data_IF_070099300355
#
_entry.id   IF_070099300355
#
_cell.length_a   1.000
_cell.length_b   1.000
_cell.length_c   1.000
_cell.angle_alpha   90.00
_cell.angle_beta   90.00
_cell.angle_gamma   90.00
#
_symmetry.space_group_name_H-M   'P 1'
#
loop_
_entity.id
_entity.type
_entity.pdbx_description
1 polymer ?
#
# COMPACT_ATOMS: atom_id res chain seq x y z
N UNK A 1 -5.30 -18.18 -0.31
CA UNK A 1 -4.66 -16.69 -0.67
C UNK A 1 -3.20 -17.43 -0.93
N UNK A 2 -2.23 -17.01 -1.99
CA UNK A 2 -1.32 -17.35 -2.15
C UNK A 2 0.04 -16.01 -2.06
N UNK A 3 1.11 -16.28 -2.47
CA UNK A 3 2.33 -15.09 -1.86
C UNK A 3 1.56 -13.84 -3.34
N UNK A 4 1.36 -12.89 -2.88
CA UNK A 4 1.58 -11.41 -3.77
C UNK A 4 2.82 -11.08 -3.44
N UNK A 5 3.39 -9.96 -4.39
CA UNK A 5 4.62 -9.68 -4.77
C UNK A 5 4.43 -7.93 -3.90
N UNK A 6 5.09 -7.81 -2.94
CA UNK A 6 4.93 -6.54 -1.93
C UNK A 6 5.15 -7.15 -0.45
N UNK A 7 4.16 -8.18 -0.04
CA UNK A 7 4.26 -8.55 1.44
C UNK A 7 5.85 -9.34 1.87
N UNK A 8 6.78 -9.51 0.74
CA UNK A 8 7.78 -9.73 1.92
C UNK A 8 8.56 -8.58 2.33
N UNK A 9 8.12 -7.19 1.47
CA UNK A 9 9.23 -6.46 2.59
C UNK A 9 8.06 -5.80 3.92
N UNK A 10 6.63 -6.24 3.91
CA UNK A 10 5.75 -5.62 5.07
C UNK A 10 6.40 -7.04 6.28
N UNK A 11 6.79 -7.96 5.61
CA UNK A 11 7.07 -8.91 6.43
C UNK A 11 8.21 -9.00 7.29
N UNK A 12 8.73 -8.40 6.04
CA UNK A 12 10.57 -8.18 6.47
C UNK A 12 10.71 -7.05 7.84
N UNK A 13 9.88 -5.95 7.31
CA UNK A 13 9.79 -4.82 8.42
C UNK A 13 9.25 -5.48 9.73
N UNK A 14 8.12 -6.21 9.30
CA UNK A 14 7.47 -6.24 10.63
C UNK A 14 8.46 -7.64 11.77
N UNK A 15 9.05 -7.94 11.29
CA UNK A 15 9.92 -9.08 11.81
C UNK A 15 11.36 -8.53 12.19
N UNK A 16 12.07 -7.57 11.99
CA UNK A 16 12.95 -6.61 11.97
C UNK A 16 12.05 -5.69 13.47
N UNK A 17 11.14 -4.85 13.89
CA UNK A 17 10.58 -4.62 14.69
C UNK A 17 10.07 -5.18 15.89
N UNK A 18 9.61 -6.54 15.48
CA UNK A 18 9.01 -7.65 16.86
C UNK A 18 9.86 -8.63 16.98
N UNK A 19 10.78 -8.94 16.56
CA UNK A 19 11.88 -9.81 16.56
C UNK A 19 11.56 -11.25 17.00
N UNK A 20 10.13 -11.48 16.38
CA UNK A 20 9.34 -12.82 16.84
C UNK A 20 8.82 -13.37 15.15
N UNK A 21 8.63 -14.42 14.89
CA UNK A 21 8.04 -14.70 13.78
C UNK A 21 6.80 -15.61 13.65
N UNK A 22 6.02 -15.86 14.99
CA UNK A 22 4.95 -16.10 14.73
C UNK A 22 4.03 -15.05 15.44
N UNK A 23 4.50 -13.78 15.91
CA UNK A 23 3.68 -12.45 15.74
C UNK A 23 3.91 -11.81 14.48
N UNK A 24 4.45 -11.92 13.71
CA UNK A 24 4.36 -11.35 12.77
C UNK A 24 3.27 -11.77 11.68
N UNK A 25 3.73 -13.42 11.74
CA UNK A 25 2.65 -14.47 11.29
C UNK A 25 1.18 -13.45 11.80
N UNK A 26 1.07 -13.87 12.19
CA UNK A 26 -0.49 -13.18 13.16
C UNK A 26 -0.69 -11.76 12.53
N UNK A 27 0.28 -11.10 12.61
CA UNK A 27 0.06 -9.39 12.17
C UNK A 27 -0.01 -9.52 10.70
N UNK A 28 0.27 -10.32 9.98
CA UNK A 28 0.61 -10.33 8.50
C UNK A 28 -1.25 -11.17 8.22
N UNK A 29 -1.62 -12.44 8.72
CA UNK A 29 -2.79 -12.20 8.53
C UNK A 29 -3.73 -11.36 8.93
N UNK A 30 -3.56 -10.57 10.23
CA UNK A 30 -5.09 -9.60 10.44
C UNK A 30 -5.10 -8.58 9.11
N UNK A 31 -3.41 -8.33 9.14
CA UNK A 31 -3.13 -7.08 8.03
C UNK A 31 -3.97 -7.39 6.65
N UNK A 32 -4.07 -8.71 6.20
CA UNK A 32 -4.62 -9.04 4.65
C UNK A 32 -5.77 -9.62 4.73
N UNK A 33 -6.21 -10.00 5.87
CA UNK A 33 -7.58 -10.42 6.14
C UNK A 33 -8.86 -9.35 6.33
N UNK A 34 -7.96 -8.47 7.56
CA UNK A 34 -9.26 -7.12 8.31
C UNK A 34 -9.02 -6.20 7.35
N UNK A 35 -7.53 -5.53 8.21
CA UNK A 35 -6.90 -4.09 7.44
C UNK A 35 -7.29 -3.89 5.95
N UNK A 36 -6.70 -4.59 5.18
CA UNK A 36 -6.82 -4.66 3.83
C UNK A 36 -7.50 -5.50 3.11
N UNK A 37 -8.82 -5.72 2.95
CA UNK A 37 -9.39 -6.48 2.28
C UNK A 37 -9.39 -6.29 0.42
N UNK A 38 -9.46 -7.49 -0.07
CA UNK A 38 -8.65 -7.55 -1.38
C UNK A 38 -7.90 -6.96 -2.22
N UNK A 39 -7.09 -6.57 -1.02
CA UNK A 39 -5.44 -5.59 -1.60
C UNK A 39 -4.60 -6.67 -2.27
N UNK A 40 -5.02 -7.65 -1.76
CA UNK A 40 -3.75 -9.27 -1.95
C UNK A 40 -4.60 -10.29 -3.08
N UNK A 41 -6.07 -10.09 -3.39
CA UNK A 41 -6.50 -10.81 -3.99
C UNK A 41 -5.85 -10.79 -5.61
N UNK A 42 -6.34 -11.88 -6.68
CA UNK A 42 -6.54 -12.05 -7.71
C UNK A 42 -6.15 -10.77 -8.37
N UNK A 43 -7.51 -10.42 -8.58
CA UNK A 43 -8.01 -9.13 -9.01
C UNK A 43 -7.43 -7.64 -8.62
N UNK A 44 -7.14 -7.76 -6.89
CA UNK A 44 -6.30 -6.84 -6.49
C UNK A 44 -7.17 -5.36 -6.53
N UNK A 45 -8.25 -5.89 -6.26
CA UNK A 45 -9.50 -4.75 -6.39
C UNK A 45 -9.56 -3.68 -4.73
N UNK A 46 -8.59 -4.28 -3.99
CA UNK A 46 -8.95 -3.12 -3.11
C UNK A 46 -7.77 -1.98 -2.91
N UNK A 47 -6.35 -2.43 -3.68
CA UNK A 47 -5.15 -1.69 -4.21
C UNK A 47 -6.04 -0.66 -5.35
N UNK A 48 -6.40 -1.04 -6.41
CA UNK A 48 -6.79 -0.44 -7.39
C UNK A 48 -7.85 0.48 -7.03
N UNK A 49 -9.17 0.26 -6.12
CA UNK A 49 -10.31 1.11 -5.62
C UNK A 49 -9.23 2.04 -4.49
N UNK A 50 -8.42 2.09 -3.72
CA UNK A 50 -7.72 3.08 -3.23
C UNK A 50 -6.94 4.25 -3.91
N UNK A 51 -6.32 3.55 -4.83
CA UNK A 51 -5.81 4.51 -6.33
C UNK A 51 -6.71 5.05 -6.78
N UNK A 52 -7.86 4.79 -7.37
CA UNK A 52 -8.98 5.56 -8.00
C UNK A 52 -9.56 6.70 -7.21
N UNK A 53 -9.56 6.55 -5.42
CA UNK A 53 -9.98 7.35 -4.51
C UNK A 53 -8.76 8.11 -3.75
N UNK A 54 -7.57 7.64 -4.65
CA UNK A 54 -6.13 8.73 -4.68
C UNK A 54 -6.15 9.83 -5.57
N UNK A 55 -6.77 9.22 -6.82
CA UNK A 55 -6.86 9.83 -8.08
C UNK A 55 -7.99 11.11 -8.19
N UNK A 56 -8.87 10.70 -7.23
CA UNK A 56 -10.10 11.43 -7.14
C UNK A 56 -9.56 13.14 -5.95
N UNK A 57 -9.18 12.10 -4.91
CA UNK A 57 -8.78 13.56 -3.91
C UNK A 57 -7.80 14.18 -4.69
N UNK A 58 -6.64 14.11 -5.42
CA UNK A 58 -6.13 14.81 -6.01
C UNK A 58 -6.57 15.83 -6.65
N UNK A 59 -7.53 14.76 -8.10
CA UNK A 59 -8.06 16.36 -9.05
C UNK A 59 -9.30 17.18 -7.76
N UNK A 60 -9.60 16.94 -6.60
CA UNK A 60 -10.15 17.86 -5.58
C UNK A 60 -9.47 18.84 -5.06
N UNK A 61 -8.67 18.16 -4.76
CA UNK A 61 -7.65 19.06 -3.55
C UNK A 61 -6.42 19.74 -4.59
N UNK A 62 -5.34 19.52 -5.61
CA UNK A 62 -4.62 19.55 -6.70
C UNK A 62 -4.72 19.65 -7.91
N UNK A 63 -5.42 19.88 -8.26
CA UNK A 63 -6.45 20.06 -9.94
C UNK A 63 -4.96 20.24 -10.69
N UNK A 64 -4.40 20.71 -10.82
CA UNK A 64 -3.16 20.64 -11.39
C UNK A 64 -2.14 19.82 -11.48
N UNK A 65 -2.08 19.37 -10.97
CA UNK A 65 -1.06 17.97 -10.60
C UNK A 65 -2.06 17.00 -11.11
N UNK A 66 -3.64 16.49 -10.82
CA UNK A 66 -3.76 16.09 -11.65
C UNK A 66 -3.88 15.85 -12.93
N UNK A 67 -4.25 17.34 -13.89
CA UNK A 67 -4.12 17.07 -14.93
C UNK A 67 -2.77 17.54 -15.46
N UNK A 68 -2.07 17.56 -14.97
CA UNK A 68 -0.38 17.17 -15.47
C UNK A 68 -0.61 15.47 -15.61
N UNK A 69 -0.74 15.15 -14.68
CA UNK A 69 -0.57 13.33 -14.56
C UNK A 69 -1.39 12.98 -15.72
N UNK A 70 -2.48 12.95 -15.95
CA UNK A 70 -3.75 12.55 -16.74
C UNK A 70 -2.89 13.49 -18.56
N UNK A 71 -2.35 14.53 -18.03
CA UNK A 71 -2.17 15.22 -19.69
C UNK A 71 -0.72 14.07 -20.45
N UNK A 72 0.00 13.58 -19.96
CA UNK A 72 0.95 12.24 -20.37
C UNK A 72 0.20 10.87 -20.21
N UNK A 73 -1.02 10.71 -20.55
CA UNK A 73 -1.52 9.68 -20.56
C UNK A 73 -1.45 8.37 -19.73
N UNK A 74 -1.01 9.07 -18.11
CA UNK A 74 -0.13 8.53 -17.37
C UNK A 74 -1.36 7.54 -16.11
N UNK A 75 -1.56 6.11 -15.83
CA UNK A 75 -2.34 5.71 -15.23
C UNK A 75 -2.45 5.81 -14.06
N UNK A 76 -3.31 6.04 -12.79
CA UNK A 76 -2.64 7.33 -11.66
C UNK A 76 -2.07 5.36 -10.50
N UNK A 77 -2.86 4.02 -11.22
CA UNK A 77 -1.83 3.19 -10.79
C UNK A 77 -0.28 2.74 -11.10
N UNK A 78 0.06 3.73 -12.03
CA UNK A 78 1.99 3.50 -12.29
C UNK A 78 2.62 3.90 -11.51
N UNK A 79 1.61 5.42 -10.79
CA UNK A 79 2.65 6.26 -10.08
C UNK A 79 2.33 5.48 -8.26
N UNK A 80 1.11 4.93 -7.63
CA UNK A 80 0.58 4.80 -6.61
C UNK A 80 0.72 3.59 -6.30
N UNK A 81 0.74 2.54 -7.29
CA UNK A 81 0.46 0.86 -6.97
C UNK A 81 1.86 0.66 -5.78
N UNK A 82 2.96 0.79 -6.14
CA UNK A 82 4.06 0.41 -5.21
C UNK A 82 3.58 1.01 -3.84
N UNK A 83 3.13 2.03 -3.27
CA UNK A 83 2.58 3.10 -2.45
C UNK A 83 1.97 2.16 -1.56
N UNK A 84 1.00 1.64 -1.93
CA UNK A 84 -0.08 0.92 -0.90
C UNK A 84 -0.27 -0.91 -1.43
N UNK A 85 1.01 -1.38 -2.38
CA UNK A 85 0.70 -2.95 -2.52
C UNK A 85 2.11 -2.41 -1.21
N UNK A 86 2.71 -2.37 -0.94
CA UNK A 86 4.26 -2.40 -0.10
C UNK A 86 3.92 -1.68 1.52
N UNK A 87 2.47 -0.87 1.14
CA UNK A 87 2.80 -0.04 2.24
C UNK A 87 3.34 0.92 2.78
N UNK A 88 4.14 2.00 1.67
CA UNK A 88 5.27 2.58 1.88
C UNK A 88 6.56 2.08 2.06
N UNK A 89 6.55 0.65 2.56
CA UNK A 89 7.94 0.29 3.29
C UNK A 89 8.96 0.54 2.31
N UNK A 90 8.83 0.47 1.15
CA UNK A 90 10.51 0.76 -0.04
C UNK A 90 9.80 1.54 -0.97
N UNK A 91 9.40 2.96 -0.38
CA UNK A 91 9.15 4.48 -0.83
C UNK A 91 9.13 5.11 0.17
N UNK A 92 9.10 5.01 1.12
CA UNK A 92 9.39 6.64 2.18
C UNK A 92 10.74 5.64 3.71
N UNK A 93 10.94 6.65 4.16
CA UNK A 93 12.00 6.61 5.15
C UNK A 93 11.23 5.68 6.50
N UNK A 94 11.78 4.57 6.88
CA UNK A 94 11.58 3.53 7.63
C UNK A 94 10.67 4.01 9.02
N UNK A 95 10.80 5.41 9.50
CA UNK A 95 10.37 6.07 10.32
C UNK A 95 8.81 6.53 10.21
N UNK A 96 9.15 7.26 9.12
CA UNK A 96 7.67 7.70 8.25
C UNK A 96 6.75 6.13 7.93
N UNK A 97 7.00 5.09 7.40
CA UNK A 97 6.46 3.74 7.33
C UNK A 97 5.86 3.36 9.02
N UNK A 98 6.42 3.45 9.87
CA UNK A 98 6.05 2.59 11.01
C UNK A 98 5.09 4.03 12.15
N UNK A 99 5.41 5.20 11.34
CA UNK A 99 3.98 6.13 11.86
C UNK A 99 2.83 6.16 10.85
N UNK A 100 2.66 5.85 9.55
CA UNK A 100 1.68 5.60 9.27
C UNK A 100 0.69 4.21 9.32
N UNK A 101 1.96 3.08 9.91
CA UNK A 101 0.92 2.08 10.55
C UNK A 101 0.84 2.08 11.63
N UNK A 102 1.12 2.91 12.81
CA UNK A 102 0.79 3.48 13.65
C UNK A 102 -0.58 3.92 13.41
N UNK A 103 -0.97 4.09 12.49
CA UNK A 103 -2.31 4.90 11.90
C UNK A 103 -3.84 3.77 11.36
N UNK A 104 -2.93 2.95 10.94
CA UNK A 104 -4.12 2.01 10.37
C UNK A 104 -4.31 1.10 11.48
#
# INVERSE_FOLDING_TARGET
VGYCQGLNYIAGLLLLVTKNEEAVFWLLIALVETLLPDYYSSTMSGVITDIEVLSELVRLKLPEVHQRVSSMGLPWALVATKWFICLYVDVLPIETVLRIWDCL
#
